data_IF_393736703722
#
_entry.id   IF_393736703722
#
_cell.length_a   1.000
_cell.length_b   1.000
_cell.length_c   1.000
_cell.angle_alpha   90.00
_cell.angle_beta   90.00
_cell.angle_gamma   90.00
#
_symmetry.space_group_name_H-M   'P 1'
#
loop_
_entity.id
_entity.type
_entity.pdbx_description
1 polymer ?
#
# COMPACT_ATOMS: atom_id res chain seq x y z
N UNK A 1 1.68 -0.14 1.78
CA UNK A 1 0.84 0.73 0.72
C UNK A 1 1.39 2.18 0.94
N UNK A 2 1.97 2.85 0.36
CA UNK A 2 2.20 4.12 0.32
C UNK A 2 1.11 5.31 -0.27
N UNK A 3 1.51 4.92 -1.60
CA UNK A 3 0.81 5.82 -2.87
C UNK A 3 -0.61 5.75 -3.39
N UNK A 4 -1.22 7.21 -3.88
CA UNK A 4 -2.31 6.31 -4.52
C UNK A 4 -2.04 5.42 -6.37
N UNK A 5 -1.01 5.99 -6.88
CA UNK A 5 -0.34 5.14 -7.86
C UNK A 5 0.32 3.77 -7.74
N UNK A 6 0.02 3.26 -6.49
CA UNK A 6 1.14 1.98 -6.13
C UNK A 6 0.48 1.00 -7.17
N UNK A 7 -0.77 0.94 -7.23
CA UNK A 7 -1.48 0.14 -8.66
C UNK A 7 -1.37 -0.14 -10.02
N UNK A 8 -0.97 1.54 -10.27
CA UNK A 8 -0.48 1.70 -12.02
C UNK A 8 1.12 1.08 -11.76
N UNK A 9 2.16 1.75 -10.51
CA UNK A 9 3.63 1.66 -10.69
C UNK A 9 3.53 -0.09 -10.52
N UNK A 10 3.06 -0.94 -10.01
CA UNK A 10 2.67 -2.36 -9.78
C UNK A 10 2.42 -2.99 -11.32
N UNK A 11 1.47 -2.10 -11.96
CA UNK A 11 1.24 -2.83 -13.38
C UNK A 11 2.01 -2.46 -14.42
N UNK A 12 2.78 -1.63 -14.47
CA UNK A 12 3.76 -1.55 -15.20
C UNK A 12 4.86 -2.34 -15.37
N UNK A 13 5.53 -2.75 -13.62
CA UNK A 13 6.31 -3.76 -13.63
C UNK A 13 5.89 -5.15 -14.17
N UNK A 14 4.81 -5.61 -14.14
CA UNK A 14 3.82 -6.92 -14.62
C UNK A 14 3.61 -7.26 -16.01
N UNK A 15 3.78 -8.02 -16.49
CA UNK A 15 3.54 -8.40 -17.74
C UNK A 15 1.97 -8.82 -17.92
N UNK A 16 1.60 -9.44 -17.05
CA UNK A 16 0.14 -9.63 -17.40
C UNK A 16 -0.44 -8.47 -15.85
N UNK A 17 -1.34 -7.63 -16.69
CA UNK A 17 -1.94 -6.85 -15.06
C UNK A 17 -3.43 -7.76 -14.35
N UNK A 18 -2.44 -7.71 -12.87
CA UNK A 18 -3.76 -8.15 -11.89
C UNK A 18 -4.80 -7.56 -11.96
N UNK A 19 -5.78 -7.89 -11.74
CA UNK A 19 -7.04 -7.43 -11.06
C UNK A 19 -6.95 -6.88 -9.66
N UNK A 20 -6.83 -5.85 -9.02
CA UNK A 20 -6.42 -5.47 -8.08
C UNK A 20 -8.71 -4.79 -7.15
N UNK A 21 -8.20 -5.57 -5.93
CA UNK A 21 -9.11 -5.35 -5.13
C UNK A 21 -8.82 -3.87 -3.87
N UNK A 22 -9.56 -3.42 -4.18
CA UNK A 22 -9.84 -2.01 -3.97
C UNK A 22 -11.48 -1.95 -2.87
N UNK A 23 -11.23 -0.86 -1.96
CA UNK A 23 -12.21 0.22 -1.63
C UNK A 23 -13.16 0.08 -2.50
N UNK A 24 -14.40 -0.55 -2.12
CA UNK A 24 -15.82 0.36 -3.39
C UNK A 24 -16.18 1.83 -2.95
N UNK A 25 -15.44 2.67 -1.93
CA UNK A 25 -15.74 4.27 -1.86
C UNK A 25 -14.40 4.68 -3.67
N UNK A 26 -13.70 4.22 -3.65
CA UNK A 26 -12.41 4.63 -4.78
C UNK A 26 -13.27 4.29 -5.73
N UNK A 27 -14.31 3.23 -6.47
CA UNK A 27 -14.88 3.09 -7.20
C UNK A 27 -16.29 3.02 -7.92
N UNK A 28 -16.79 4.07 -6.99
CA UNK A 28 -17.45 5.22 -6.53
C UNK A 28 -17.48 6.63 -7.54
N UNK A 29 -16.51 6.77 -7.78
CA UNK A 29 -15.68 7.84 -8.10
C UNK A 29 -15.73 7.65 -9.45
N UNK A 30 -16.07 8.88 -10.03
CA UNK A 30 -16.68 8.78 -11.76
C UNK A 30 -15.75 8.73 -12.48
N UNK A 31 -14.89 9.35 -12.16
CA UNK A 31 -13.58 9.56 -12.85
C UNK A 31 -12.49 8.20 -12.44
N UNK A 32 -12.42 8.30 -11.34
CA UNK A 32 -10.97 6.88 -11.19
C UNK A 32 -11.77 5.98 -11.39
N UNK A 33 -12.52 5.85 -10.46
CA UNK A 33 -13.53 4.61 -10.23
C UNK A 33 -13.89 3.67 -11.56
N UNK A 34 -14.20 4.32 -13.01
CA UNK A 34 -14.10 4.16 -14.53
C UNK A 34 -12.65 3.64 -14.49
N UNK A 35 -11.94 3.94 -14.60
CA UNK A 35 -10.47 4.10 -15.17
C UNK A 35 -10.36 2.10 -14.13
N UNK A 36 -10.48 2.30 -12.91
CA UNK A 36 -10.07 1.26 -12.28
C UNK A 36 -10.84 -0.32 -12.42
N UNK A 37 -12.02 0.54 -12.83
CA UNK A 37 -12.95 -0.98 -12.98
C UNK A 37 -12.89 -1.21 -14.57
N UNK A 38 -12.12 -0.12 -15.69
CA UNK A 38 -11.49 -1.30 -16.98
C UNK A 38 -10.56 -1.74 -16.69
N UNK A 39 -9.24 -1.70 -16.01
CA UNK A 39 -8.37 -2.77 -15.17
C UNK A 39 -9.03 -3.71 -14.69
N UNK A 40 -10.10 -4.06 -14.61
CA UNK A 40 -10.85 -5.19 -13.94
C UNK A 40 -10.65 -4.90 -12.37
N UNK A 41 -10.37 -3.59 -11.31
CA UNK A 41 -10.18 -3.90 -10.54
C UNK A 41 -12.31 -4.07 -9.99
N UNK A 42 -11.81 -4.69 -8.67
CA UNK A 42 -12.97 -5.19 -7.98
C UNK A 42 -13.22 -4.39 -6.41
N UNK A 43 -14.22 -4.45 -6.14
CA UNK A 43 -14.89 -3.26 -4.84
C UNK A 43 -14.89 -4.26 -3.65
N UNK A 44 -13.96 -3.74 -2.31
CA UNK A 44 -14.66 -4.20 -1.64
C UNK A 44 -15.57 -3.13 -0.29
N UNK A 45 -16.74 -3.64 0.35
CA UNK A 45 -17.01 -2.93 1.57
C UNK A 45 -16.63 -3.60 2.58
N UNK A 46 -15.79 -2.15 3.42
CA UNK A 46 -15.10 -2.18 4.55
C UNK A 46 -16.36 -2.50 5.68
N UNK A 47 -15.48 -3.84 6.36
CA UNK A 47 -16.49 -4.48 7.19
C UNK A 47 -17.83 -5.03 7.23
N UNK A 48 -17.47 -5.59 5.75
CA UNK A 48 -18.51 -6.81 5.05
C UNK A 48 -18.29 -8.27 4.89
N UNK A 49 -18.72 -9.09 5.60
CA UNK A 49 -18.43 -10.26 4.85
C UNK A 49 -18.90 -10.25 3.76
N UNK A 50 -18.43 -9.95 2.38
CA UNK A 50 -19.04 -9.82 0.98
C UNK A 50 -18.51 -10.96 0.06
N UNK A 51 -19.69 -12.25 0.48
CA UNK A 51 -19.33 -13.70 -0.15
C UNK A 51 -19.46 -13.16 -1.37
N UNK A 52 -19.75 -12.04 -1.95
CA UNK A 52 -20.06 -11.67 -3.93
C UNK A 52 -18.70 -12.07 -4.01
N UNK A 53 -17.68 -10.70 -3.71
CA UNK A 53 -16.61 -10.48 -4.26
C UNK A 53 -15.50 -11.53 -3.89
N UNK A 54 -15.66 -12.59 -2.79
CA UNK A 54 -14.69 -13.71 -2.97
C UNK A 54 -14.78 -14.98 -3.85
N UNK A 55 -16.25 -14.46 -4.15
CA UNK A 55 -16.44 -15.55 -5.30
C UNK A 55 -16.04 -15.23 -6.67
N UNK A 56 -16.19 -13.49 -6.75
CA UNK A 56 -15.31 -13.19 -7.95
C UNK A 56 -13.89 -13.38 -8.15
N UNK A 57 -13.77 -13.14 -7.21
CA UNK A 57 -12.02 -13.45 -6.76
C UNK A 57 -11.65 -14.64 -7.34
N UNK A 58 -12.87 -16.02 -6.76
CA UNK A 58 -12.00 -17.41 -7.30
C UNK A 58 -12.65 -17.27 -8.53
N UNK A 59 -13.11 -16.80 -9.24
CA UNK A 59 -13.43 -16.95 -10.54
C UNK A 59 -12.42 -16.35 -11.71
N UNK A 60 -11.73 -15.29 -10.98
CA UNK A 60 -10.56 -14.83 -11.46
C UNK A 60 -9.46 -15.94 -11.87
N UNK A 61 -9.00 -16.46 -10.43
CA UNK A 61 -8.09 -17.51 -10.62
C UNK A 61 -8.46 -18.54 -11.34
N UNK A 62 -9.95 -19.06 -11.27
CA UNK A 62 -10.07 -19.85 -11.98
C UNK A 62 -10.03 -20.00 -13.06
N UNK A 63 -9.80 -18.94 -13.99
CA UNK A 63 -9.84 -18.55 -15.45
C UNK A 63 -8.14 -18.13 -15.96
N UNK A 64 -7.38 -18.23 -14.51
CA UNK A 64 -6.16 -18.29 -14.78
C UNK A 64 -5.38 -16.68 -14.87
N UNK A 65 -6.35 -15.70 -13.99
CA UNK A 65 -5.78 -14.63 -13.52
C UNK A 65 -5.15 -14.46 -12.37
N UNK A 66 -4.80 -13.07 -12.39
CA UNK A 66 -4.02 -12.90 -10.89
C UNK A 66 -5.05 -11.88 -10.06
N UNK A 67 -4.66 -11.89 -9.19
CA UNK A 67 -5.50 -10.50 -7.82
C UNK A 67 -4.01 -10.18 -7.27
N UNK A 68 -4.20 -8.57 -7.50
CA UNK A 68 -3.32 -7.68 -6.12
C UNK A 68 -4.61 -7.26 -5.46
N UNK A 69 -3.84 -7.52 -4.01
CA UNK A 69 -4.48 -6.76 -2.94
C UNK A 69 -3.21 -6.32 -1.89
N UNK A 70 -3.98 -4.71 -0.97
CA UNK A 70 -3.36 -4.87 0.01
C UNK A 70 -3.64 -4.50 1.13
N UNK A 71 -3.16 -5.62 1.73
CA UNK A 71 -3.38 -6.15 2.99
C UNK A 71 -3.77 -4.97 4.21
N UNK A 72 -3.09 -3.93 4.13
CA UNK A 72 -3.24 -2.76 4.79
C UNK A 72 -4.02 -2.14 4.93
N UNK A 73 -5.04 -2.42 4.12
CA UNK A 73 -6.32 -1.29 3.31
C UNK A 73 -6.43 -0.16 4.04
N UNK A 74 -5.18 1.08 4.21
CA UNK A 74 -5.25 2.02 3.82
C UNK A 74 -3.58 2.40 4.15
N UNK A 75 -3.36 3.56 2.81
CA UNK A 75 -2.27 4.32 2.94
C UNK A 75 -1.32 4.66 4.45
N UNK A 76 0.05 4.12 4.65
CA UNK A 76 0.38 4.40 5.72
C UNK A 76 0.49 6.54 6.02
N UNK A 77 0.78 6.62 7.42
CA UNK A 77 0.83 7.98 7.42
C UNK A 77 2.71 8.40 7.45
N UNK A 78 3.25 7.34 8.05
CA UNK A 78 4.52 7.77 8.75
C UNK A 78 5.36 6.79 7.44
N UNK A 79 5.31 6.64 6.52
CA UNK A 79 6.17 5.21 5.76
C UNK A 79 6.47 4.22 5.75
N UNK A 80 6.11 3.63 7.49
CA UNK A 80 6.53 2.45 7.69
C UNK A 80 4.99 1.10 6.94
N UNK A 81 5.07 -0.39 7.07
CA UNK A 81 4.11 -0.80 6.51
C UNK A 81 2.51 -0.98 8.19
N UNK A 82 1.64 -0.41 7.49
CA UNK A 82 0.84 -0.59 9.06
C UNK A 82 0.19 -2.64 9.19
N UNK A 83 -0.26 -2.44 11.00
CA UNK A 83 -0.52 -3.84 10.76
C UNK A 83 -1.83 -4.05 10.05
N UNK A 84 -2.05 -5.36 9.37
CA UNK A 84 -2.89 -5.89 9.06
C UNK A 84 -3.64 -7.43 9.69
N UNK A 85 -5.13 -7.78 9.24
CA UNK A 85 -5.47 -8.44 9.97
C UNK A 85 -5.37 -10.00 9.51
N UNK A 86 -5.37 -10.88 10.23
CA UNK A 86 -4.86 -12.28 9.94
C UNK A 86 -6.39 -13.12 9.25
N UNK A 87 -7.45 -12.64 9.23
CA UNK A 87 -8.28 -12.86 8.10
C UNK A 87 -7.55 -12.73 6.78
N UNK A 88 -6.53 -12.88 6.39
CA UNK A 88 -6.31 -12.58 4.90
C UNK A 88 -5.62 -13.76 4.67
N UNK A 89 -4.71 -14.64 5.52
CA UNK A 89 -4.61 -15.95 5.80
C UNK A 89 -6.11 -17.04 5.24
N UNK A 90 -7.12 -16.83 5.79
CA UNK A 90 -8.84 -17.27 5.38
C UNK A 90 -8.68 -17.23 3.70
N UNK A 91 -8.54 -16.16 3.13
CA UNK A 91 -8.22 -16.13 1.62
C UNK A 91 -7.44 -16.58 0.87
N UNK A 92 -6.11 -16.83 1.41
CA UNK A 92 -5.15 -17.75 0.70
C UNK A 92 -5.13 -18.78 1.03
N UNK A 93 -5.91 -19.34 2.37
CA UNK A 93 -6.15 -21.22 2.30
C UNK A 93 -7.18 -20.97 1.21
N UNK A 94 -8.38 -20.32 1.07
CA UNK A 94 -9.65 -20.96 0.04
C UNK A 94 -9.10 -20.56 -1.23
N UNK A 95 -8.10 -19.42 -1.87
CA UNK A 95 -7.83 -19.84 -3.39
C UNK A 95 -6.87 -20.56 -3.61
N UNK A 96 -6.08 -21.21 -2.67
CA UNK A 96 -5.23 -21.86 -2.86
C UNK A 96 -3.90 -21.84 -4.37
N UNK A 97 -3.43 -20.57 -4.40
CA UNK A 97 -2.69 -19.95 -5.20
C UNK A 97 -1.47 -19.79 -4.74
N UNK A 98 -0.41 -19.57 -5.92
CA UNK A 98 0.98 -19.10 -5.42
C UNK A 98 1.34 -17.40 -5.36
N UNK A 99 1.29 -17.44 -3.96
CA UNK A 99 1.51 -15.96 -3.20
C UNK A 99 2.80 -15.57 -3.07
N UNK A 100 2.87 -14.50 -3.73
CA UNK A 100 4.13 -13.27 -4.13
C UNK A 100 3.51 -12.51 -3.47
N UNK A 101 4.44 -12.11 -2.67
CA UNK A 101 4.62 -10.39 -2.14
C UNK A 101 5.60 -9.44 -2.89
N UNK A 102 4.81 -8.11 -2.86
CA UNK A 102 5.57 -6.54 -3.24
C UNK A 102 5.84 -6.15 -2.67
N UNK A 103 7.07 -5.37 -2.19
CA UNK A 103 7.66 -4.14 -1.33
C UNK A 103 8.20 -3.40 -2.46
N UNK A 104 7.43 -2.05 -2.36
CA UNK A 104 7.62 -0.96 -3.04
C UNK A 104 8.43 0.26 -2.10
N UNK A 105 9.44 0.07 -1.85
CA UNK A 105 10.79 0.41 -1.46
C UNK A 105 11.17 2.16 -1.95
N UNK A 106 10.42 3.14 -1.50
CA UNK A 106 10.60 4.47 -1.60
C UNK A 106 9.38 5.77 -2.20
N UNK A 107 8.65 4.68 -2.04
CA UNK A 107 7.07 4.57 -2.84
C UNK A 107 7.07 6.08 -1.78
N UNK A 108 6.87 6.21 -0.23
CA UNK A 108 6.25 6.65 0.63
C UNK A 108 6.97 8.28 0.49
N UNK A 109 8.04 8.43 -0.33
CA UNK A 109 8.74 9.70 -0.64
C UNK A 109 7.94 9.98 -2.15
N UNK A 110 7.81 9.19 -2.47
CA UNK A 110 7.16 9.78 -4.09
C UNK A 110 5.59 10.60 -3.96
N UNK A 111 4.86 9.72 -3.16
CA UNK A 111 3.74 9.70 -2.83
C UNK A 111 2.84 9.96 -1.41
N UNK A 112 3.92 10.85 -0.74
CA UNK A 112 3.44 10.64 0.71
C UNK A 112 1.88 11.25 1.23
N UNK A 113 1.31 10.45 2.37
CA UNK A 113 -0.07 10.65 2.45
C UNK A 113 -0.67 12.00 2.55
N UNK A 114 0.21 12.69 3.18
CA UNK A 114 -0.08 14.18 3.82
C UNK A 114 0.54 15.10 2.56
N UNK A 115 0.88 14.63 1.84
CA UNK A 115 1.42 15.57 0.43
C UNK A 115 0.33 15.92 -0.53
N UNK A 116 0.03 16.74 -1.30
CA UNK A 116 -0.67 17.07 -2.43
C UNK A 116 -0.46 16.72 -3.65
N UNK A 117 0.94 16.87 -3.83
CA UNK A 117 1.90 16.87 -5.05
C UNK A 117 2.53 15.76 -5.31
N UNK A 118 2.93 14.72 -6.48
CA UNK A 118 3.62 13.86 -6.50
C UNK A 118 5.34 14.13 -6.53
N UNK A 119 6.38 13.56 -6.01
CA UNK A 119 7.44 14.10 -6.39
C UNK A 119 8.16 13.10 -6.80
N UNK A 120 9.26 13.88 -7.83
CA UNK A 120 10.38 12.79 -7.94
C UNK A 120 11.49 12.15 -7.60
N UNK A 121 11.11 10.97 -7.02
CA UNK A 121 12.53 9.73 -6.22
C UNK A 121 12.29 8.50 -6.79
N UNK A 122 13.56 8.25 -6.33
CA UNK A 122 13.74 6.82 -6.68
C UNK A 122 13.15 5.97 -6.38
N UNK A 123 12.76 4.69 -6.78
CA UNK A 123 11.53 3.77 -6.42
C UNK A 123 11.90 2.15 -6.70
N UNK A 124 12.36 1.75 -5.68
CA UNK A 124 12.80 0.38 -5.72
C UNK A 124 11.65 -0.76 -5.47
N UNK A 125 11.05 -1.83 -6.50
CA UNK A 125 10.03 -2.75 -6.20
C UNK A 125 10.65 -4.54 -6.00
N UNK A 126 10.63 -4.67 -4.72
CA UNK A 126 11.27 -6.15 -4.51
C UNK A 126 9.80 -7.30 -4.32
N UNK A 127 9.78 -8.27 -5.91
CA UNK A 127 9.02 -9.53 -5.51
C UNK A 127 9.29 -10.82 -5.22
N UNK A 128 8.96 -11.44 -3.86
CA UNK A 128 9.17 -12.57 -3.61
C UNK A 128 8.46 -13.56 -3.47
N UNK A 129 8.23 -14.46 -3.67
CA UNK A 129 7.66 -15.77 -3.36
C UNK A 129 7.69 -16.16 -1.97
N UNK A 130 6.43 -15.97 -1.65
CA UNK A 130 6.15 -15.99 -0.54
C UNK A 130 5.67 -18.00 0.16
N UNK A 131 4.60 -18.44 -0.66
CA UNK A 131 3.73 -19.26 -0.67
C UNK A 131 3.76 -19.94 -2.29
N UNK A 132 3.91 -21.35 -2.03
CA UNK A 132 3.24 -22.34 -3.68
C UNK A 132 1.80 -23.01 -2.93
N UNK A 133 1.21 -23.38 -3.59
CA UNK A 133 -0.15 -23.97 -2.86
C UNK A 133 -0.13 -25.33 -2.02
N UNK A 134 1.06 -25.78 -2.43
CA UNK A 134 1.44 -27.16 -1.00
C UNK A 134 2.15 -26.71 -0.33
N UNK A 135 2.93 -25.59 0.00
CA UNK A 135 3.36 -25.38 1.28
C UNK A 135 2.35 -24.56 2.45
N UNK A 136 1.18 -24.54 1.73
CA UNK A 136 -0.24 -23.80 2.83
C UNK A 136 -0.65 -25.15 3.30
N UNK A 137 -0.40 -26.41 3.16
CA UNK A 137 -0.73 -27.88 3.35
C UNK A 137 -0.34 -27.88 5.10
N UNK A 138 1.14 -27.42 5.41
CA UNK A 138 1.66 -27.58 6.13
C UNK A 138 2.13 -26.78 6.91
N UNK A 139 1.24 -25.47 6.67
CA UNK A 139 1.82 -24.31 7.58
C UNK A 139 0.37 -24.57 8.46
N UNK A 140 0.57 -23.47 9.42
CA UNK A 140 -0.41 -23.38 10.60
C UNK A 140 -0.64 -21.73 9.92
N UNK A 141 -2.40 -21.34 10.40
CA UNK A 141 -2.39 -19.66 10.10
C UNK A 141 -1.79 -18.84 10.55
N UNK A 142 -1.10 -19.20 11.77
CA UNK A 142 -0.29 -17.95 12.14
C UNK A 142 1.47 -18.41 11.49
N UNK A 143 1.83 -19.36 11.33
CA UNK A 143 3.06 -19.29 10.49
C UNK A 143 2.68 -18.71 9.18
N UNK A 144 1.78 -18.68 8.61
CA UNK A 144 1.43 -18.20 6.99
C UNK A 144 1.09 -16.72 7.30
N UNK A 145 0.72 -15.95 8.32
CA UNK A 145 0.62 -14.71 9.04
C UNK A 145 1.57 -14.16 9.50
N UNK A 146 2.86 -14.58 10.49
CA UNK A 146 4.30 -13.97 10.29
C UNK A 146 5.09 -13.99 9.27
N UNK A 147 4.99 -15.05 8.56
CA UNK A 147 5.72 -15.15 6.93
C UNK A 147 5.42 -13.73 6.38
N UNK A 148 3.97 -13.18 6.09
CA UNK A 148 3.31 -12.48 5.60
C UNK A 148 3.67 -10.87 5.89
N UNK A 149 3.75 -11.07 6.89
CA UNK A 149 4.13 -9.89 8.26
C UNK A 149 5.98 -9.73 7.82
N UNK A 150 6.34 -10.70 8.32
CA UNK A 150 7.96 -10.57 7.69
C UNK A 150 8.69 -9.98 6.16
N UNK A 151 7.41 -10.84 5.31
CA UNK A 151 7.82 -10.47 4.32
C UNK A 151 7.35 -8.81 3.67
N UNK A 152 6.68 -8.30 4.16
CA UNK A 152 5.56 -7.30 3.73
C UNK A 152 6.52 -5.81 4.37
N UNK A 153 6.91 -6.00 5.80
CA UNK A 153 7.65 -5.22 6.58
C UNK A 153 8.48 -4.41 5.62
N UNK A 154 8.45 -3.14 5.68
CA UNK A 154 9.18 -2.24 5.53
C UNK A 154 8.82 -0.69 6.02
N UNK A 155 10.14 0.34 6.08
CA UNK A 155 9.89 1.57 6.62
C UNK A 155 11.09 2.02 5.75
N UNK A 156 10.35 2.95 5.00
CA UNK A 156 10.78 3.82 4.04
C UNK A 156 11.31 4.81 4.63
N UNK A 157 11.19 5.83 5.33
CA UNK A 157 12.35 6.36 6.46
C UNK A 157 13.70 5.87 6.94
N UNK A 158 13.67 4.43 7.56
CA UNK A 158 14.88 4.20 7.61
C UNK A 158 15.60 3.39 6.51
N UNK A 159 14.90 3.30 5.33
CA UNK A 159 15.15 2.73 4.04
C UNK A 159 16.27 4.32 3.46
N UNK A 160 15.39 5.19 3.74
CA UNK A 160 16.16 6.25 2.75
C UNK A 160 17.48 7.10 3.83
N UNK A 161 17.31 6.99 4.94
CA UNK A 161 18.38 7.18 5.77
C UNK A 161 19.40 6.28 5.69
N UNK A 162 19.60 5.03 5.03
CA UNK A 162 20.58 4.57 4.47
C UNK A 162 20.85 5.05 3.00
N UNK A 163 19.96 5.21 2.46
CA UNK A 163 20.04 5.45 0.65
C UNK A 163 20.45 6.48 0.53
N UNK A 164 19.75 7.89 1.00
CA UNK A 164 20.23 9.34 0.80
C UNK A 164 19.91 9.36 -0.56
N UNK A 165 18.90 8.95 -1.05
CA UNK A 165 18.20 9.46 -2.12
C UNK A 165 17.83 10.88 -2.83
N UNK A 166 17.78 11.11 -3.46
CA UNK A 166 17.53 12.25 -4.21
C UNK A 166 16.07 12.88 -3.84
N UNK A 167 15.36 13.53 -3.39
CA UNK A 167 14.11 13.95 -3.54
C UNK A 167 13.56 15.31 -4.49
N UNK A 168 13.15 15.09 -6.00
CA UNK A 168 13.08 16.68 -5.98
C UNK A 168 11.95 17.03 -5.67
N UNK A 169 11.35 18.43 -5.54
CA UNK A 169 10.12 18.59 -5.06
C UNK A 169 10.05 20.33 -4.62
N UNK A 170 9.54 21.00 -4.94
CA UNK A 170 9.46 22.44 -4.57
C UNK A 170 8.15 22.64 -3.73
N UNK A 171 7.47 21.61 -3.15
CA UNK A 171 6.62 21.46 -1.91
C UNK A 171 7.05 20.09 -0.78
N UNK A 172 8.03 19.74 -0.62
CA UNK A 172 8.02 19.10 0.09
C UNK A 172 8.30 19.00 1.32
N UNK A 173 7.71 20.16 2.20
CA UNK A 173 7.22 20.54 3.59
C UNK A 173 5.86 21.15 3.42
N UNK A 174 4.75 21.09 2.31
CA UNK A 174 3.72 21.28 2.27
C UNK A 174 3.06 20.09 3.07
N UNK A 175 2.16 20.72 4.07
CA UNK A 175 0.85 19.98 4.74
C UNK A 175 1.59 18.70 5.84
N UNK A 176 2.96 18.84 5.80
CA UNK A 176 3.68 17.94 6.67
C UNK A 176 3.43 18.21 8.54
N UNK A 177 2.54 19.24 8.92
CA UNK A 177 2.27 19.28 10.00
C UNK A 177 1.07 17.99 10.59
N UNK A 178 0.52 17.39 9.52
CA UNK A 178 -0.62 16.43 9.94
C UNK A 178 0.20 15.19 10.15
N UNK A 179 1.33 15.24 10.07
CA UNK A 179 1.91 14.06 10.61
C UNK A 179 3.14 14.76 12.21
N UNK A 180 4.09 16.02 11.92
CA UNK A 180 4.51 16.84 12.92
C UNK A 180 3.44 17.84 13.33
N UNK A 181 2.78 17.57 14.23
CA UNK A 181 1.43 17.82 15.14
C UNK A 181 1.85 18.39 16.56
N UNK A 182 3.27 18.02 16.62
CA UNK A 182 3.88 18.57 18.43
C UNK A 182 5.34 19.01 18.08
N UNK A 183 5.79 20.38 18.05
CA UNK A 183 7.01 21.18 18.62
C UNK A 183 7.21 19.72 19.32
N UNK A 184 8.98 19.23 19.56
CA UNK A 184 9.79 18.71 20.63
C UNK A 184 10.57 19.72 20.84
N UNK A 185 10.53 21.49 20.73
CA UNK A 185 11.15 22.45 21.44
C UNK A 185 10.29 23.05 22.47
N UNK A 186 9.27 23.81 21.88
CA UNK A 186 8.42 24.41 22.75
C UNK A 186 7.13 23.43 22.97
N UNK A 187 7.26 22.10 22.75
CA UNK A 187 5.64 21.28 22.91
C UNK A 187 4.60 21.74 22.78
N UNK A 188 4.22 22.76 21.83
CA UNK A 188 2.83 23.42 21.37
C UNK A 188 2.19 22.55 20.45
N UNK A 189 0.92 21.99 20.35
CA UNK A 189 0.31 21.73 19.48
C UNK A 189 0.21 22.56 18.44
N UNK A 190 -0.14 21.99 17.10
CA UNK A 190 -0.41 22.70 16.05
C UNK A 190 0.29 23.74 15.81
N UNK A 191 1.30 23.70 16.25
CA UNK A 191 1.91 25.38 16.26
C UNK A 191 3.29 25.85 14.66
N UNK A 192 2.87 24.79 13.99
CA UNK A 192 3.78 24.45 12.72
C UNK A 192 3.32 25.19 11.66
N UNK A 193 4.16 25.79 10.95
CA UNK A 193 3.75 26.26 9.36
C UNK A 193 5.03 25.77 8.52
N UNK A 194 4.17 25.06 7.65
CA UNK A 194 4.69 24.50 6.02
C UNK A 194 4.35 25.60 4.98
N UNK A 195 5.54 25.57 4.15
CA UNK A 195 4.99 26.24 2.65
C UNK A 195 6.48 26.05 1.97
N UNK A 196 6.12 25.48 0.94
CA UNK A 196 7.53 24.90 -0.57
C UNK A 196 8.12 23.81 0.50
N UNK A 197 9.19 24.28 0.69
CA UNK A 197 10.10 23.41 1.16
C UNK A 197 10.60 23.37 2.72
N UNK A 198 10.02 24.99 3.47
CA UNK A 198 10.10 25.14 4.45
C UNK A 198 9.21 25.03 5.19
N UNK A 199 9.37 24.23 6.68
CA UNK A 199 8.33 23.75 8.04
C UNK A 199 9.37 24.66 9.21
N UNK A 200 8.39 25.15 9.87
CA UNK A 200 8.65 26.22 11.14
C UNK A 200 7.67 26.41 12.24
N UNK A 201 8.09 26.04 13.45
CA UNK A 201 7.46 26.24 14.47
C UNK A 201 7.33 27.80 14.30
N UNK A 202 5.69 28.28 14.55
CA UNK A 202 5.29 29.80 14.88
C UNK A 202 5.82 30.37 16.33
N UNK A 203 6.80 29.87 17.24
CA UNK A 203 6.34 29.89 18.48
C UNK A 203 8.29 30.52 18.66
#
# INVERSE_FOLDING_TARGET
HCGRYDPFILNYYLKKPPNFVSSDAILRDKVIGTIFKMFGAMGIKKGTRDSAIIREMAKVVQSGGALALFPEATRTWTGETNNFDISIVKLIRLLKVPIITAVMRGSYFFDPRWGKKIRKSAMHIEFKMAFKPEDLKHLTDEQIFETLKRNLYHNDIAYQRQRLAEIESDTRAENIEFICYQCPACLQYDGFNSSGNDFECRS
#
